data_IF_648937151269
#
_entry.id   IF_648937151269
#
_cell.length_a   1.000
_cell.length_b   1.000
_cell.length_c   1.000
_cell.angle_alpha   90.00
_cell.angle_beta   90.00
_cell.angle_gamma   90.00
#
_symmetry.space_group_name_H-M   'P 1'
#
loop_
_entity.id
_entity.type
_entity.pdbx_description
1 polymer ?
#
# COMPACT_ATOMS: atom_id res chain seq x y z
N UNK A 1 -9.76 -12.89 -0.64
CA UNK A 1 -8.83 -12.12 0.37
C UNK A 1 -8.36 -13.00 1.63
N UNK A 2 -7.59 -13.56 2.34
CA UNK A 2 -8.00 -14.03 3.65
C UNK A 2 -8.84 -13.34 4.62
N UNK A 3 -9.90 -14.09 5.07
CA UNK A 3 -10.58 -13.44 5.91
C UNK A 3 -10.30 -12.89 7.41
N UNK A 4 -9.09 -13.76 7.59
CA UNK A 4 -8.31 -13.86 8.96
C UNK A 4 -8.02 -12.67 8.94
N UNK A 5 -7.68 -11.72 8.12
CA UNK A 5 -6.76 -10.36 8.42
C UNK A 5 -8.09 -9.51 8.71
N UNK A 6 -8.17 -9.18 9.95
CA UNK A 6 -9.22 -8.18 10.39
C UNK A 6 -9.06 -6.96 9.21
N UNK A 7 -10.13 -5.84 9.21
CA UNK A 7 -10.52 -4.72 8.78
C UNK A 7 -9.62 -3.39 9.96
N UNK A 8 -8.59 -2.76 9.25
CA UNK A 8 -7.98 -1.59 9.48
C UNK A 8 -9.23 -0.54 10.26
N UNK A 9 -10.23 -0.23 10.08
CA UNK A 9 -11.57 0.34 9.75
C UNK A 9 -11.46 1.34 11.42
N UNK A 10 -11.69 0.23 12.74
CA UNK A 10 -11.32 0.24 13.86
C UNK A 10 -10.05 1.77 14.39
N UNK A 11 -9.12 2.16 13.32
CA UNK A 11 -8.33 2.91 13.54
C UNK A 11 -7.26 2.53 14.49
N UNK A 12 -6.01 3.32 14.56
CA UNK A 12 -5.35 3.14 15.73
C UNK A 12 -5.58 3.77 17.06
N UNK A 13 -4.91 3.81 17.94
CA UNK A 13 -5.18 4.55 19.45
C UNK A 13 -3.83 5.40 19.78
N UNK A 14 -4.49 6.70 20.27
CA UNK A 14 -3.23 7.84 20.55
C UNK A 14 -3.76 7.37 22.20
N UNK A 15 -2.55 7.17 23.20
CA UNK A 15 -3.24 7.27 24.47
C UNK A 15 -2.72 8.14 25.20
N UNK A 16 -3.18 8.37 26.75
CA UNK A 16 -3.44 9.65 27.30
C UNK A 16 -1.74 10.16 27.05
N UNK A 17 -0.84 9.81 27.57
CA UNK A 17 0.81 10.28 27.66
C UNK A 17 1.48 9.54 26.38
N UNK A 18 1.04 10.14 25.22
CA UNK A 18 1.72 9.91 23.64
C UNK A 18 0.99 10.82 22.96
N UNK A 19 1.62 11.59 22.22
CA UNK A 19 1.41 12.24 20.82
C UNK A 19 1.07 11.61 19.44
N UNK A 20 1.52 9.89 19.62
CA UNK A 20 1.71 9.75 18.23
C UNK A 20 1.22 8.14 18.63
N UNK A 21 0.46 7.44 17.69
CA UNK A 21 -0.76 6.66 17.30
C UNK A 21 0.17 5.43 17.49
N UNK A 22 0.02 4.44 17.90
CA UNK A 22 -0.55 3.39 18.16
C UNK A 22 -1.11 2.06 17.14
N UNK A 23 -0.28 1.56 16.26
CA UNK A 23 -1.50 0.29 15.55
C UNK A 23 -1.32 -0.95 15.92
N UNK A 24 -2.47 -1.75 16.36
CA UNK A 24 -2.75 -2.90 16.35
C UNK A 24 -3.85 -3.61 16.56
N UNK A 25 -4.28 -4.55 15.56
CA UNK A 25 -5.13 -5.18 15.04
C UNK A 25 -6.57 -5.75 15.81
N UNK A 26 -5.90 -5.89 17.44
CA UNK A 26 -7.02 -6.07 18.57
C UNK A 26 -6.92 -5.06 19.52
N UNK A 27 -6.31 -4.09 19.73
CA UNK A 27 -6.65 -2.83 21.03
C UNK A 27 -8.00 -2.24 20.76
N UNK A 28 -8.40 -2.75 21.70
CA UNK A 28 -9.37 -1.88 22.12
C UNK A 28 -9.44 -0.21 22.05
N UNK A 29 -8.10 0.09 22.72
CA UNK A 29 -7.89 1.47 22.86
C UNK A 29 -8.82 2.05 23.98
N UNK A 30 -9.22 1.26 25.04
CA UNK A 30 -9.56 1.82 26.32
C UNK A 30 -8.97 2.96 26.91
N UNK A 31 -7.65 2.97 26.64
CA UNK A 31 -6.92 4.10 27.63
C UNK A 31 -6.48 5.37 26.59
N UNK A 32 -6.85 5.47 25.89
CA UNK A 32 -6.87 6.82 24.56
C UNK A 32 -7.59 7.05 23.78
N UNK A 33 -7.85 7.81 22.72
CA UNK A 33 -8.52 8.14 21.63
C UNK A 33 -7.90 7.63 20.28
N UNK A 34 -9.49 7.42 19.05
CA UNK A 34 -8.81 6.31 18.16
C UNK A 34 -8.66 7.81 17.19
N UNK A 35 -7.65 7.10 16.36
CA UNK A 35 -6.71 7.75 14.96
C UNK A 35 -7.34 6.84 14.19
N UNK A 36 -7.94 8.50 13.39
CA UNK A 36 -8.76 8.28 12.26
C UNK A 36 -7.41 7.08 11.12
N UNK A 37 -7.87 6.31 10.04
CA UNK A 37 -6.68 5.96 9.29
C UNK A 37 -7.56 6.03 7.39
N UNK A 38 -6.93 5.81 6.42
CA UNK A 38 -7.15 5.81 5.34
C UNK A 38 -7.51 4.30 4.97
N UNK A 39 -8.98 4.10 4.32
CA UNK A 39 -9.47 2.78 3.97
C UNK A 39 -10.35 2.53 2.79
N UNK A 40 -10.62 3.61 1.86
CA UNK A 40 -11.04 3.98 0.72
C UNK A 40 -9.34 3.62 -0.02
N UNK A 41 -9.87 2.76 -1.37
CA UNK A 41 -9.28 1.66 -2.23
C UNK A 41 -9.64 2.88 -3.44
N UNK A 42 -8.29 2.68 -4.68
CA UNK A 42 -8.72 3.22 -5.72
C UNK A 42 -10.23 2.19 -6.26
N UNK A 43 -10.77 3.12 -6.85
CA UNK A 43 -11.58 2.07 -7.95
C UNK A 43 -11.34 0.19 -8.08
N UNK A 44 -12.02 -0.38 -8.77
CA UNK A 44 -11.28 -1.67 -8.77
C UNK A 44 -11.08 -1.76 -10.64
N UNK A 45 -11.25 -0.49 -11.36
CA UNK A 45 -10.57 -0.42 -12.60
C UNK A 45 -9.42 0.10 -12.75
N UNK A 46 -8.68 0.43 -11.35
CA UNK A 46 -7.28 0.82 -11.10
C UNK A 46 -6.10 0.27 -11.65
N UNK A 47 -6.22 -1.53 -11.33
CA UNK A 47 -5.46 -2.55 -11.85
C UNK A 47 -5.44 -2.37 -12.98
N UNK A 48 -6.62 -2.38 -13.81
CA UNK A 48 -6.78 -2.31 -15.72
C UNK A 48 -5.88 -1.08 -16.50
N UNK A 49 -6.27 0.00 -15.69
CA UNK A 49 -5.56 1.45 -16.35
C UNK A 49 -4.03 1.35 -15.86
N UNK A 50 -3.38 0.99 -14.73
CA UNK A 50 -1.85 0.36 -14.80
C UNK A 50 -1.56 -0.34 -15.53
N UNK A 51 -2.29 -1.87 -15.88
CA UNK A 51 -1.57 -2.65 -17.44
C UNK A 51 -1.73 -1.86 -18.53
N UNK A 52 -2.93 -1.29 -18.95
CA UNK A 52 -3.44 -0.19 -19.99
C UNK A 52 -2.19 0.84 -20.07
N UNK A 53 -1.48 1.93 -19.06
CA UNK A 53 -0.32 2.16 -19.42
C UNK A 53 1.07 1.61 -19.49
N UNK A 54 1.55 0.95 -18.84
CA UNK A 54 2.06 -0.05 -19.41
C UNK A 54 2.46 -1.24 -20.96
N UNK A 55 1.21 -1.37 -21.35
CA UNK A 55 1.24 -1.53 -22.10
C UNK A 55 1.23 -0.80 -23.14
N UNK A 56 0.64 0.66 -23.49
CA UNK A 56 0.90 1.81 -24.37
C UNK A 56 1.96 2.43 -23.97
N UNK A 57 3.08 2.12 -23.00
CA UNK A 57 4.66 2.41 -22.79
C UNK A 57 5.39 1.61 -23.85
N UNK A 58 4.74 0.60 -23.99
CA UNK A 58 5.39 -0.58 -24.64
C UNK A 58 5.33 -0.29 -26.61
N UNK A 59 4.22 -0.04 -26.61
CA UNK A 59 3.81 0.13 -28.04
C UNK A 59 4.32 1.40 -28.82
N UNK A 60 4.69 2.32 -27.22
CA UNK A 60 5.21 3.88 -28.09
C UNK A 60 6.25 3.66 -28.25
N UNK A 61 6.95 3.28 -27.19
CA UNK A 61 8.58 3.50 -27.12
C UNK A 61 9.56 2.08 -27.18
N UNK A 62 8.97 1.19 -26.83
CA UNK A 62 9.12 -0.18 -27.09
C UNK A 62 9.99 -0.78 -25.94
N UNK A 63 9.14 -0.24 -25.02
CA UNK A 63 9.96 -0.44 -23.39
C UNK A 63 8.70 -1.11 -22.30
N UNK A 64 8.78 -2.51 -21.65
CA UNK A 64 7.91 -2.87 -20.58
C UNK A 64 8.43 -2.56 -19.63
N UNK A 65 7.63 -1.72 -18.51
CA UNK A 65 8.29 -1.47 -17.29
C UNK A 65 7.93 -2.36 -15.91
N UNK A 66 8.30 -2.55 -14.99
CA UNK A 66 7.73 -3.74 -13.82
C UNK A 66 6.56 -2.91 -13.64
N UNK A 67 5.30 -3.74 -13.39
CA UNK A 67 4.21 -3.23 -12.43
C UNK A 67 3.93 -3.97 -11.14
N UNK A 68 3.87 -3.48 -10.57
CA UNK A 68 3.72 -4.27 -9.08
C UNK A 68 2.37 -3.90 -8.94
N UNK A 69 1.32 -4.62 -8.60
CA UNK A 69 -0.17 -4.04 -8.11
C UNK A 69 -0.48 -4.59 -6.60
N UNK A 70 -0.89 -3.85 -6.25
CA UNK A 70 -1.33 -4.76 -4.29
C UNK A 70 -2.35 -4.88 -4.84
N UNK A 71 -2.75 -6.47 -4.67
CA UNK A 71 -3.85 -7.24 -4.37
C UNK A 71 -4.25 -7.52 -3.31
N UNK A 72 -3.96 -6.23 -2.11
CA UNK A 72 -4.87 -6.22 -1.29
C UNK A 72 -6.04 -5.23 -0.81
N UNK A 73 -7.23 -5.34 -0.37
CA UNK A 73 -8.03 -3.81 -0.31
C UNK A 73 -7.35 -3.32 0.30
N UNK A 74 -7.21 -1.38 0.40
CA UNK A 74 -6.62 -0.64 1.29
C UNK A 74 -6.90 -0.93 2.70
N UNK A 75 -8.34 -1.38 2.75
CA UNK A 75 -8.82 -1.29 4.27
C UNK A 75 -8.34 -2.31 4.97
N UNK A 76 -7.92 -3.67 4.58
CA UNK A 76 -6.83 -4.29 5.12
C UNK A 76 -5.25 -4.51 5.17
N UNK A 77 -4.76 -3.47 3.93
CA UNK A 77 -3.36 -3.43 4.15
C UNK A 77 -3.59 -1.81 3.19
N UNK A 78 -2.92 -0.81 4.26
CA UNK A 78 -2.29 0.35 3.20
C UNK A 78 -0.55 0.34 2.84
N UNK A 79 -0.38 -0.40 1.58
CA UNK A 79 1.20 -0.57 1.53
C UNK A 79 1.66 1.00 1.23
N UNK A 80 1.27 2.52 1.36
CA UNK A 80 1.72 3.52 1.13
C UNK A 80 1.83 4.03 2.39
N UNK A 81 1.80 3.30 3.44
CA UNK A 81 2.27 3.83 5.41
C UNK A 81 3.31 2.80 5.81
N UNK A 82 3.79 3.30 6.78
CA UNK A 82 4.63 3.08 7.32
C UNK A 82 3.94 1.47 8.33
N UNK A 83 4.80 0.25 7.72
CA UNK A 83 4.62 -0.76 8.24
C UNK A 83 3.61 -1.43 9.61
N UNK A 84 4.07 -0.29 10.26
CA UNK A 84 3.11 -0.73 11.54
C UNK A 84 1.04 -0.23 11.34
N UNK A 85 0.97 1.14 11.12
CA UNK A 85 -0.29 1.49 10.54
C UNK A 85 -0.36 0.61 9.08
N UNK A 86 0.56 0.48 8.10
CA UNK A 86 0.11 -0.67 6.94
C UNK A 86 -0.99 -1.53 7.41
N UNK A 87 -0.09 -2.48 8.67
CA UNK A 87 -1.15 -3.59 8.82
C UNK A 87 -1.49 -4.04 9.88
N UNK A 88 -1.51 -3.18 10.86
CA UNK A 88 -1.56 -2.91 12.19
C UNK A 88 -1.04 -4.09 13.35
N UNK A 89 0.23 -4.36 12.81
CA UNK A 89 1.05 -5.53 13.52
C UNK A 89 0.19 -7.05 13.21
N UNK A 90 -0.70 -6.83 12.29
CA UNK A 90 -1.31 -8.19 12.31
C UNK A 90 -0.01 -9.40 11.14
N UNK A 91 0.25 -10.74 11.67
CA UNK A 91 1.54 -11.63 10.95
C UNK A 91 1.08 -11.31 9.64
N UNK A 92 -0.15 -11.92 9.27
CA UNK A 92 -0.18 -12.03 7.55
C UNK A 92 0.13 -10.92 6.92
N UNK A 93 -0.42 -9.63 7.46
CA UNK A 93 -0.62 -8.47 7.02
C UNK A 93 1.32 -8.00 6.82
N UNK A 94 1.56 -8.35 7.24
CA UNK A 94 3.36 -8.16 7.58
C UNK A 94 3.86 -8.55 6.75
N UNK A 95 3.95 -10.84 6.48
CA UNK A 95 4.16 -11.07 5.32
C UNK A 95 3.45 -10.25 3.81
N UNK A 96 2.65 -10.09 3.79
CA UNK A 96 1.89 -9.12 2.07
C UNK A 96 2.60 -8.02 2.21
N UNK A 97 2.73 -7.09 3.30
CA UNK A 97 3.26 -5.63 3.13
C UNK A 97 4.58 -6.13 2.28
N UNK A 98 5.97 -6.74 3.39
CA UNK A 98 7.00 -7.39 2.88
C UNK A 98 6.79 -7.87 1.57
N UNK A 99 6.20 -8.71 1.32
CA UNK A 99 6.35 -9.29 -0.01
C UNK A 99 6.12 -7.99 -1.10
N UNK A 100 5.04 -7.32 -1.06
CA UNK A 100 4.68 -6.08 -1.97
C UNK A 100 5.89 -5.34 -2.23
N UNK A 101 7.05 -4.58 -1.10
CA UNK A 101 8.16 -3.86 -1.22
C UNK A 101 9.51 -4.93 -1.69
N UNK A 102 9.26 -5.92 -1.35
CA UNK A 102 10.49 -6.19 -1.52
C UNK A 102 10.24 -6.37 -2.96
N UNK A 103 9.27 -6.69 -4.01
CA UNK A 103 9.44 -6.31 -5.36
C UNK A 103 9.18 -5.54 -6.03
N UNK A 104 9.21 -4.52 -5.51
CA UNK A 104 9.61 -3.14 -5.33
C UNK A 104 11.05 -2.64 -5.69
N UNK A 105 11.17 -3.17 -4.08
CA UNK A 105 13.02 -2.85 -4.43
C UNK A 105 13.69 -3.91 -4.91
N UNK A 106 13.11 -5.08 -5.50
CA UNK A 106 14.44 -6.22 -7.11
C UNK A 106 13.84 -5.19 -8.20
N UNK A 107 12.50 -4.65 -8.37
CA UNK A 107 12.45 -3.67 -9.99
C UNK A 107 13.26 -3.05 -9.61
N UNK A 108 13.23 -2.03 -9.09
CA UNK A 108 14.04 -0.59 -8.60
C UNK A 108 15.28 -1.18 -8.94
N UNK A 109 16.11 -2.16 -7.65
CA UNK A 109 17.35 -2.33 -8.04
C UNK A 109 18.07 -3.17 -9.62
N UNK A 110 17.05 -3.65 -10.15
CA UNK A 110 17.20 -3.75 -11.39
C UNK A 110 17.39 -2.94 -12.35
N UNK A 111 16.16 -1.90 -12.39
CA UNK A 111 16.42 -0.45 -13.01
C UNK A 111 17.96 0.00 -13.25
N UNK A 112 17.92 0.42 -11.54
CA UNK A 112 19.09 1.13 -11.08
C UNK A 112 20.85 0.05 -11.98
N UNK A 113 20.47 -1.26 -11.76
CA UNK A 113 21.71 -2.04 -12.67
C UNK A 113 22.09 -1.82 -14.50
N UNK A 114 20.93 -1.59 -14.93
CA UNK A 114 20.46 -1.91 -16.16
C UNK A 114 20.54 -0.61 -16.85
N UNK A 115 20.36 0.52 -16.43
CA UNK A 115 20.38 1.84 -16.86
C UNK A 115 20.82 2.92 -15.91
N UNK A 116 22.25 2.37 -14.98
CA UNK A 116 23.21 2.99 -14.65
C UNK A 116 22.58 4.08 -13.46
N UNK A 117 22.27 3.58 -12.77
CA UNK A 117 20.88 4.48 -11.44
C UNK A 117 19.82 5.47 -12.15
N UNK A 118 19.82 5.54 -13.34
CA UNK A 118 18.25 6.28 -13.97
C UNK A 118 17.54 5.13 -14.09
N UNK A 119 16.30 5.66 -13.36
CA UNK A 119 15.01 5.30 -13.54
C UNK A 119 13.72 6.08 -13.25
N UNK A 120 12.26 5.80 -13.83
CA UNK A 120 11.17 6.41 -13.28
C UNK A 120 10.36 5.27 -12.55
N UNK A 121 10.02 5.87 -11.30
CA UNK A 121 9.24 4.93 -10.29
C UNK A 121 7.77 6.14 -10.64
N UNK A 122 6.61 5.22 -10.81
CA UNK A 122 5.60 6.31 -11.09
C UNK A 122 4.35 5.44 -10.00
N UNK A 123 4.24 6.09 -9.05
CA UNK A 123 2.90 5.37 -7.88
C UNK A 123 1.38 6.07 -8.77
N UNK A 124 0.63 5.23 -8.88
CA UNK A 124 -0.66 5.53 -9.64
C UNK A 124 -1.84 5.42 -8.60
N UNK A 125 -2.12 6.61 -8.19
CA UNK A 125 -3.35 6.34 -8.01
C UNK A 125 -4.78 7.28 -8.35
N UNK A 126 -6.11 7.18 -8.20
CA UNK A 126 -7.03 7.88 -8.00
C UNK A 126 -7.51 8.92 -6.88
N UNK A 127 -8.65 10.18 -6.88
CA UNK A 127 -8.73 10.51 -6.23
C UNK A 127 -10.31 10.81 -6.83
N UNK A 128 -10.72 10.64 -5.46
CA UNK A 128 -12.03 10.97 -5.49
C UNK A 128 -12.65 12.39 -5.56
N UNK A 129 -12.89 12.97 -6.44
CA UNK A 129 -13.75 14.43 -6.43
C UNK A 129 -14.60 14.68 -5.28
N UNK A 130 -14.60 15.38 -4.45
CA UNK A 130 -15.66 15.29 -3.47
C UNK A 130 -16.78 16.17 -4.14
N UNK A 131 -17.62 15.25 -4.13
CA UNK A 131 -19.64 16.29 -4.64
C UNK A 131 -19.72 17.24 -3.37
#
# INVERSE_FOLDING_TARGET
MPEDVPDRTIGGCRRANSTVCSFQFDDPCSDGVRCSVTTAQDFATADRFAEDVADKLNQTYGIIPFLVVAKWNRKKIDFNREMSEATFNHPEAIKSYRSYHDYLEEAIATIERKFHGQGLLLDVHQHAQGK
#
